data_IF_913059017582
#
_entry.id   IF_913059017582
#
_cell.length_a   1.000
_cell.length_b   1.000
_cell.length_c   1.000
_cell.angle_alpha   90.00
_cell.angle_beta   90.00
_cell.angle_gamma   90.00
#
_symmetry.space_group_name_H-M   'P 1'
#
loop_
_entity.id
_entity.type
_entity.pdbx_description
1 polymer ?
#
# COMPACT_ATOMS: atom_id res chain seq x y z
N UNK A 1 -0.77 6.55 26.81
CA UNK A 1 0.25 5.87 27.21
C UNK A 1 0.10 4.90 25.58
N UNK A 2 1.19 5.02 24.95
CA UNK A 2 1.46 4.05 23.80
C UNK A 2 2.12 2.85 23.66
N UNK A 3 1.08 2.03 23.23
CA UNK A 3 1.15 0.40 23.68
C UNK A 3 2.86 -0.18 22.82
N UNK A 4 3.36 -0.98 23.85
CA UNK A 4 4.63 -0.79 23.33
C UNK A 4 4.41 -2.19 22.22
N UNK A 5 3.03 -2.65 22.01
CA UNK A 5 2.98 -3.60 21.25
C UNK A 5 2.80 -3.61 19.94
N UNK A 6 2.85 -2.24 19.96
CA UNK A 6 2.71 -1.55 18.35
C UNK A 6 4.06 -1.26 17.87
N UNK A 7 5.49 -1.31 18.58
CA UNK A 7 6.23 -1.12 18.15
C UNK A 7 6.75 -2.64 18.12
N UNK A 8 6.78 -3.50 19.25
CA UNK A 8 7.07 -4.94 18.94
C UNK A 8 6.52 -5.37 17.92
N UNK A 9 5.28 -5.07 17.45
CA UNK A 9 4.88 -5.50 16.37
C UNK A 9 5.27 -5.79 14.81
N UNK A 10 6.15 -4.34 15.11
CA UNK A 10 6.33 -4.23 13.62
C UNK A 10 7.71 -4.82 13.31
N UNK A 11 8.83 -5.14 14.34
CA UNK A 11 9.59 -5.88 14.26
C UNK A 11 9.35 -7.09 14.32
N UNK A 12 8.19 -7.84 15.21
CA UNK A 12 7.96 -9.41 15.21
C UNK A 12 7.19 -9.51 13.54
N UNK A 13 6.62 -8.88 13.28
CA UNK A 13 6.10 -9.30 11.88
C UNK A 13 7.03 -9.07 10.72
N UNK A 14 8.20 -8.12 10.81
CA UNK A 14 9.09 -8.02 9.83
C UNK A 14 9.83 -9.50 10.21
N UNK A 15 10.52 -9.94 11.43
CA UNK A 15 10.40 -11.43 11.64
C UNK A 15 10.03 -12.44 10.71
N UNK A 16 8.63 -12.58 11.11
CA UNK A 16 8.03 -13.45 10.88
C UNK A 16 8.38 -13.25 9.42
N UNK A 17 7.35 -12.60 8.96
CA UNK A 17 7.29 -12.46 7.38
C UNK A 17 8.61 -12.83 7.10
N UNK A 18 9.91 -12.82 7.48
CA UNK A 18 11.58 -12.81 7.09
C UNK A 18 11.46 -14.35 6.66
N UNK A 19 10.48 -15.69 7.40
CA UNK A 19 10.56 -16.16 7.45
C UNK A 19 9.87 -17.67 6.59
N UNK A 20 9.13 -16.64 6.27
CA UNK A 20 7.76 -17.50 5.72
C UNK A 20 7.86 -16.66 4.25
N UNK A 21 7.20 -17.57 3.01
CA UNK A 21 7.19 -16.82 1.53
C UNK A 21 5.58 -17.47 1.76
N UNK A 22 4.48 -16.23 1.53
CA UNK A 22 3.28 -16.51 0.98
C UNK A 22 2.89 -16.12 -0.90
N UNK A 23 2.15 -16.54 -1.30
CA UNK A 23 1.81 -16.85 -2.57
C UNK A 23 0.92 -15.00 -3.03
N UNK A 24 0.48 -14.82 -2.03
CA UNK A 24 -0.27 -13.11 -2.40
C UNK A 24 0.14 -12.25 -0.87
N UNK A 25 0.14 -11.21 -0.75
CA UNK A 25 0.65 -10.38 0.01
C UNK A 25 -0.01 -8.79 0.06
N UNK A 26 -1.12 -9.08 0.74
CA UNK A 26 -1.85 -8.12 0.65
C UNK A 26 -1.92 -6.88 1.94
N UNK A 27 -2.06 -5.38 1.32
CA UNK A 27 -1.96 -4.00 2.74
C UNK A 27 -2.29 -2.79 1.85
N UNK A 28 -2.51 -2.36 2.66
CA UNK A 28 -2.80 -0.98 2.25
C UNK A 28 -1.86 0.23 3.13
N UNK A 29 -2.03 1.53 2.46
CA UNK A 29 -1.88 2.69 2.98
C UNK A 29 -2.67 3.50 3.67
N UNK A 30 -1.63 4.46 3.84
CA UNK A 30 -2.65 5.84 4.59
C UNK A 30 -2.92 6.85 3.19
N UNK A 31 -1.39 6.81 2.29
CA UNK A 31 -1.87 8.11 1.30
C UNK A 31 -0.99 7.71 0.13
N UNK A 32 -1.44 8.22 -1.01
CA UNK A 32 -0.93 8.38 -2.14
C UNK A 32 -0.97 8.96 -2.70
N UNK A 33 0.62 9.53 -3.24
CA UNK A 33 1.28 10.91 -3.78
C UNK A 33 1.27 10.90 -5.12
N UNK A 34 1.07 12.23 -5.63
CA UNK A 34 0.71 12.14 -6.82
C UNK A 34 1.86 11.75 -8.00
N UNK A 35 3.06 11.70 -7.62
CA UNK A 35 4.29 10.84 -7.89
C UNK A 35 4.15 9.55 -7.75
N UNK A 36 3.36 9.30 -7.05
CA UNK A 36 2.89 7.48 -6.86
C UNK A 36 3.92 6.91 -5.98
N UNK A 37 3.95 7.90 -4.47
CA UNK A 37 4.64 7.39 -3.31
C UNK A 37 3.55 6.61 -2.62
N UNK A 38 4.07 5.80 -2.08
CA UNK A 38 3.01 5.24 -0.86
C UNK A 38 3.49 5.78 0.56
N UNK A 39 2.49 6.41 1.29
CA UNK A 39 2.40 7.48 1.96
C UNK A 39 1.77 6.39 3.38
N UNK A 40 2.80 6.57 4.48
CA UNK A 40 2.02 5.77 5.92
C UNK A 40 1.85 6.67 7.16
N UNK A 41 1.09 6.76 8.62
CA UNK A 41 1.48 7.35 9.38
C UNK A 41 2.92 7.53 10.13
N UNK A 42 3.56 6.24 10.58
CA UNK A 42 4.57 5.80 10.96
C UNK A 42 4.97 5.01 10.38
N UNK A 43 6.20 4.82 10.60
CA UNK A 43 8.02 4.06 9.57
C UNK A 43 7.71 2.85 10.06
N UNK A 44 7.15 1.99 11.03
CA UNK A 44 6.86 0.68 11.48
C UNK A 44 5.74 0.41 10.52
N UNK A 45 4.66 1.29 10.02
CA UNK A 45 3.81 0.38 9.04
C UNK A 45 4.51 0.30 7.83
N UNK A 46 5.33 1.00 7.65
CA UNK A 46 6.35 1.06 6.20
C UNK A 46 7.18 0.08 6.18
N UNK A 47 7.57 -0.30 7.53
CA UNK A 47 8.35 -1.69 8.14
C UNK A 47 7.21 -2.86 7.41
N UNK A 48 6.37 -2.57 7.93
CA UNK A 48 5.68 -4.14 8.13
C UNK A 48 5.30 -4.33 6.46
N UNK A 49 4.81 -3.26 6.65
CA UNK A 49 4.10 -3.12 4.43
C UNK A 49 5.38 -3.45 3.28
N UNK A 50 6.25 -3.37 3.62
CA UNK A 50 7.40 -3.65 2.75
C UNK A 50 8.46 -5.04 3.33
N UNK A 51 8.22 -5.44 4.56
CA UNK A 51 8.20 -7.04 4.96
C UNK A 51 7.05 -8.08 4.09
N UNK A 52 6.05 -7.88 3.91
CA UNK A 52 5.06 -8.11 3.45
C UNK A 52 5.31 -8.29 2.11
N UNK A 53 5.39 -7.07 1.00
CA UNK A 53 5.75 -6.90 -0.52
C UNK A 53 6.72 -8.05 -0.48
N UNK A 54 7.63 -8.23 0.20
CA UNK A 54 9.46 -8.40 -0.31
C UNK A 54 8.89 -10.65 0.31
N UNK A 55 7.94 -11.06 0.89
CA UNK A 55 7.94 -12.20 1.03
C UNK A 55 6.87 -12.77 0.64
N UNK A 56 6.00 -12.18 -0.08
CA UNK A 56 5.30 -12.71 -1.31
C UNK A 56 5.40 -12.62 -2.68
N UNK A 57 5.11 -14.23 -3.70
CA UNK A 57 5.10 -14.11 -4.96
C UNK A 57 4.40 -12.80 -5.64
N UNK A 58 2.53 -12.37 -5.02
CA UNK A 58 2.21 -11.38 -5.67
C UNK A 58 1.81 -10.42 -4.80
N UNK A 59 2.12 -9.41 -4.60
CA UNK A 59 1.95 -7.95 -3.70
C UNK A 59 0.98 -7.39 -4.12
N UNK A 60 -0.35 -6.64 -3.26
CA UNK A 60 -1.64 -6.50 -3.96
C UNK A 60 -1.88 -5.46 -2.82
N UNK A 61 -2.29 -4.07 -3.30
CA UNK A 61 -1.90 -2.88 -2.75
C UNK A 61 -3.53 -2.51 -2.58
N UNK A 62 -4.89 -2.86 -1.58
CA UNK A 62 -5.77 -2.39 -1.73
C UNK A 62 -6.41 -1.06 -1.02
N UNK A 63 -6.96 -0.01 -1.82
CA UNK A 63 -7.24 1.26 -1.55
C UNK A 63 -8.18 1.83 -2.32
N UNK A 64 -8.55 2.71 -1.45
CA UNK A 64 -10.11 3.35 -2.09
C UNK A 64 -9.32 4.96 -3.07
N UNK A 65 -10.22 5.43 -3.57
CA UNK A 65 -9.97 6.46 -4.43
C UNK A 65 -9.46 8.01 -3.09
N UNK A 66 -10.15 7.86 -1.88
CA UNK A 66 -9.49 8.77 -1.39
C UNK A 66 -8.26 8.42 -0.85
N UNK A 67 -7.99 7.75 -0.80
CA UNK A 67 -6.64 7.77 -0.15
C UNK A 67 -5.28 8.50 -1.42
N UNK A 68 -5.77 8.73 -2.29
CA UNK A 68 -4.85 9.24 -3.63
C UNK A 68 -4.82 10.99 -3.29
N UNK A 69 -3.86 11.26 -2.84
CA UNK A 69 -3.83 12.69 -2.60
C UNK A 69 -4.00 12.83 -1.15
N UNK A 70 -3.97 12.21 -0.45
CA UNK A 70 -3.88 11.95 1.16
C UNK A 70 -2.54 12.63 1.72
N UNK A 71 -2.03 13.21 2.65
CA UNK A 71 -0.85 13.37 3.21
C UNK A 71 -0.41 12.45 4.33
N UNK A 72 0.60 11.81 4.52
CA UNK A 72 1.33 11.42 5.61
C UNK A 72 2.72 11.52 5.60
N UNK A 73 3.19 11.49 6.87
CA UNK A 73 4.90 11.65 7.01
C UNK A 73 5.44 11.16 6.53
N UNK A 74 5.38 9.31 6.40
CA UNK A 74 6.08 8.53 6.23
C UNK A 74 6.42 7.93 4.81
N UNK A 75 7.24 8.19 4.02
CA UNK A 75 7.38 8.01 2.85
C UNK A 75 7.78 6.24 2.62
N UNK A 76 7.22 5.48 2.14
CA UNK A 76 8.13 4.48 1.78
C UNK A 76 7.36 3.57 0.41
N UNK A 77 8.36 2.91 -0.57
CA UNK A 77 8.60 2.51 -1.76
C UNK A 77 7.08 3.18 -2.68
N UNK A 78 6.70 3.14 -3.53
CA UNK A 78 6.24 3.43 -4.63
C UNK A 78 5.00 2.31 -5.46
N UNK A 79 3.70 2.97 -6.32
CA UNK A 79 2.78 1.72 -6.45
C UNK A 79 3.71 0.88 -7.98
N UNK A 80 4.24 1.44 -8.07
CA UNK A 80 5.32 0.84 -9.47
C UNK A 80 5.59 -0.68 -8.38
N UNK A 81 6.27 -0.48 -7.62
CA UNK A 81 6.86 -1.74 -6.45
C UNK A 81 5.48 -3.33 -6.20
N UNK A 82 4.10 -2.73 -6.36
CA UNK A 82 3.29 -3.72 -6.23
C UNK A 82 2.87 -4.28 -7.24
N UNK A 83 2.53 -5.27 -7.59
CA UNK A 83 2.15 -6.12 -8.45
C UNK A 83 0.87 -5.64 -9.17
N UNK A 84 -0.46 -5.51 -7.99
CA UNK A 84 -1.37 -5.13 -8.42
C UNK A 84 -2.11 -3.94 -7.60
N UNK A 85 -3.15 -3.34 -7.80
CA UNK A 85 -3.37 -2.19 -6.87
C UNK A 85 -5.15 -2.10 -7.45
N UNK A 86 -5.83 -2.72 -6.38
CA UNK A 86 -7.30 -2.36 -6.34
C UNK A 86 -8.00 -1.20 -5.80
N UNK A 87 -8.41 -0.34 -6.33
CA UNK A 87 -9.05 0.84 -6.18
C UNK A 87 -10.54 0.74 -6.66
N UNK A 88 -11.16 0.93 -5.75
CA UNK A 88 -12.80 1.25 -5.99
C UNK A 88 -13.51 2.07 -6.95
N UNK A 89 -12.59 2.91 -6.95
CA UNK A 89 -13.62 3.99 -8.14
C UNK A 89 -11.98 4.79 -8.82
N UNK A 90 -11.92 5.22 -10.37
CA UNK A 90 -11.44 6.46 -10.44
C UNK A 90 -10.87 7.56 -9.35
N UNK A 91 -9.83 7.88 -9.05
CA UNK A 91 -9.17 9.00 -8.10
C UNK A 91 -9.38 10.76 -9.12
N UNK A 92 -9.08 11.61 -8.63
CA UNK A 92 -9.09 12.79 -9.45
C UNK A 92 -8.27 12.60 -10.53
N UNK A 93 -8.25 13.66 -11.63
CA UNK A 93 -7.63 14.26 -12.73
C UNK A 93 -6.41 14.64 -12.37
N UNK A 94 -5.61 14.76 -11.33
CA UNK A 94 -4.50 14.78 -11.14
C UNK A 94 -3.67 13.56 -11.15
N UNK A 95 -4.26 12.63 -10.73
CA UNK A 95 -3.32 11.29 -10.70
C UNK A 95 -3.74 10.52 -12.23
N UNK A 96 -4.11 11.23 -13.12
CA UNK A 96 -4.12 10.36 -14.44
C UNK A 96 -2.93 10.02 -14.94
N UNK A 97 -1.86 11.01 -14.93
CA UNK A 97 -0.60 10.44 -15.40
C UNK A 97 -0.14 9.27 -14.78
N UNK A 98 0.05 9.18 -13.14
CA UNK A 98 0.96 8.05 -12.67
C UNK A 98 -0.45 6.97 -12.97
N UNK A 99 -1.93 7.29 -13.11
CA UNK A 99 -2.31 5.85 -13.40
C UNK A 99 -2.37 5.42 -15.12
N UNK A 100 -2.26 6.29 -16.10
CA UNK A 100 -2.01 6.14 -17.38
C UNK A 100 -0.47 4.93 -17.17
N UNK A 101 0.77 5.85 -16.44
CA UNK A 101 2.28 5.48 -16.46
C UNK A 101 1.98 3.23 -15.87
N UNK A 102 0.93 2.94 -15.18
CA UNK A 102 0.84 2.24 -14.51
C UNK A 102 -0.37 1.32 -14.32
N UNK A 103 -1.25 1.51 -15.78
CA UNK A 103 -2.80 1.03 -15.79
C UNK A 103 -2.52 -0.56 -15.93
N UNK A 104 -1.59 -0.69 -16.14
CA UNK A 104 -1.57 -2.83 -16.21
C UNK A 104 -1.22 -3.25 -14.69
N UNK A 105 -1.27 -2.69 -14.03
CA UNK A 105 -1.07 -3.06 -12.72
C UNK A 105 -2.29 -2.36 -11.72
N UNK A 106 -2.93 -1.46 -12.12
CA UNK A 106 -4.16 -1.14 -11.60
C UNK A 106 -5.70 -1.40 -12.07
N UNK A 107 -6.22 -2.54 -11.20
CA UNK A 107 -7.72 -2.56 -11.77
C UNK A 107 -8.74 -1.73 -10.69
N UNK A 108 -9.92 -1.45 -11.24
CA UNK A 108 -10.93 -1.27 -10.72
C UNK A 108 -11.73 -1.78 -10.43
N UNK A 109 -11.82 -2.04 -8.73
CA UNK A 109 -13.05 -2.62 -8.71
C UNK A 109 -14.36 -2.13 -8.41
N UNK A 110 -14.79 -1.84 -9.14
CA UNK A 110 -16.44 -0.98 -8.90
C UNK A 110 -17.18 -1.92 -8.08
N UNK A 111 -17.68 -0.87 -7.00
CA UNK A 111 -18.40 -1.52 -6.27
C UNK A 111 -19.84 -0.61 -6.45
N UNK A 112 -21.08 -1.19 -7.09
CA UNK A 112 -22.43 -0.87 -7.15
C UNK A 112 -22.63 0.17 -6.26
N UNK A 113 -22.73 1.56 -5.93
CA UNK A 113 -23.75 2.08 -4.85
C UNK A 113 -25.25 1.83 -5.19
N UNK A 114 -25.75 1.01 -3.97
CA UNK A 114 -26.90 1.33 -3.83
C UNK A 114 -27.64 2.42 -2.96
#
# INVERSE_FOLDING_TARGET
MRLPDRDIQSEEAVSIFSNYRADFGIFGVAGIAEDGAMLDFHNSEVRTREAIRQNCRTSILVTDSSKFGRSAPAVGGHISQVNQVLVDCMPENNFSPILNSFHDQIEIVGVPHL
#
